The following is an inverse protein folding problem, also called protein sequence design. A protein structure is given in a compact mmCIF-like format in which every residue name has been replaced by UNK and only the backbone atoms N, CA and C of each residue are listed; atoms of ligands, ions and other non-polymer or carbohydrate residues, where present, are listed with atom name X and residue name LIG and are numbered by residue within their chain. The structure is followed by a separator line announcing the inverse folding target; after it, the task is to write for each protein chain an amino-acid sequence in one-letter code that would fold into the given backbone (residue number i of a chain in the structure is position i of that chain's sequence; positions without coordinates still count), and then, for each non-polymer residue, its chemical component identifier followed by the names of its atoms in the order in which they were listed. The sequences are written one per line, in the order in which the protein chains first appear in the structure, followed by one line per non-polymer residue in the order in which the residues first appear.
data_IF_264637698605
#
_entry.id   IF_264637698605
#
_cell.length_a   1.000
_cell.length_b   1.000
_cell.length_c   1.000
_cell.angle_alpha   90.00
_cell.angle_beta   90.00
_cell.angle_gamma   90.00
#
_symmetry.space_group_name_H-M   'P 1'
#
loop_
_entity.id
_entity.type
_entity.pdbx_description
1 polymer ?
#
# COMPACT_ATOMS: atom_id res chain seq x y z
N UNK A 1 24.35 2.85 -8.89
CA UNK A 1 22.73 3.21 -9.21
C UNK A 1 22.06 2.35 -7.81
N UNK A 2 21.46 3.20 -6.46
CA UNK A 2 20.68 2.08 -5.87
C UNK A 2 19.33 1.94 -6.56
N UNK A 3 18.85 0.83 -6.57
CA UNK A 3 17.30 0.10 -7.43
C UNK A 3 17.06 0.50 -5.77
N UNK A 4 16.15 1.56 -5.56
CA UNK A 4 15.09 1.86 -4.30
C UNK A 4 13.76 1.38 -5.23
N UNK A 5 14.17 -0.10 -4.67
CA UNK A 5 12.82 -0.87 -4.60
C UNK A 5 11.62 -0.43 -4.44
N UNK A 6 10.26 -0.23 -4.48
CA UNK A 6 9.23 -0.02 -3.79
C UNK A 6 8.86 -0.35 -2.55
N UNK A 7 8.68 -0.21 -1.35
CA UNK A 7 8.15 -0.41 -0.04
C UNK A 7 6.93 -0.52 -0.81
N UNK A 8 5.97 -1.97 0.56
CA UNK A 8 5.00 -2.87 -0.29
C UNK A 8 4.12 -2.94 0.65
N UNK A 9 2.58 -2.88 1.21
CA UNK A 9 2.02 -3.57 2.29
C UNK A 9 0.92 -4.30 1.63
N UNK A 10 1.20 -5.72 1.78
CA UNK A 10 -0.27 -6.41 1.41
C UNK A 10 -1.17 -6.71 2.61
N UNK A 11 -2.41 -6.30 2.57
CA UNK A 11 -3.37 -6.57 4.00
C UNK A 11 -4.11 -7.57 3.49
N UNK A 12 -4.22 -8.06 4.56
CA UNK A 12 -4.84 -9.60 4.66
C UNK A 12 -5.82 -9.94 5.01
N UNK A 13 -6.23 -8.91 6.70
CA UNK A 13 -7.22 -8.17 7.24
C UNK A 13 -7.63 -6.74 7.71
N UNK A 14 -8.50 -6.69 7.01
CA UNK A 14 -8.59 -4.56 7.48
C UNK A 14 -9.07 -4.84 8.84
N UNK A 15 -9.29 -3.02 8.97
CA UNK A 15 -9.00 -2.71 10.55
C UNK A 15 -10.25 -3.16 11.43
N UNK A 16 -11.57 -3.91 10.37
CA UNK A 16 -12.40 -4.46 11.45
C UNK A 16 -12.33 -5.93 11.68
N UNK A 17 -11.15 -6.49 10.78
CA UNK A 17 -10.42 -7.93 10.88
C UNK A 17 -11.40 -8.56 10.15
N UNK A 18 -11.80 -8.02 9.04
CA UNK A 18 -12.52 -8.68 7.82
C UNK A 18 -11.34 -9.25 6.70
N UNK A 19 -11.35 -10.42 6.53
CA UNK A 19 -10.25 -10.83 5.49
C UNK A 19 -10.60 -10.69 4.28
N UNK A 20 -9.80 -9.96 3.54
CA UNK A 20 -9.57 -9.28 2.32
C UNK A 20 -9.70 -10.79 1.52
N UNK A 21 -10.55 -10.95 0.57
CA UNK A 21 -10.34 -11.98 -0.52
C UNK A 21 -9.06 -11.40 -1.68
N UNK A 22 -8.07 -12.22 -1.80
CA UNK A 22 -7.25 -11.88 -2.98
C UNK A 22 -6.17 -10.79 -2.96
N UNK A 23 -5.68 -11.11 -1.76
CA UNK A 23 -4.77 -9.44 -1.31
C UNK A 23 -3.82 -9.39 -2.19
N UNK A 24 -4.27 -7.49 -2.82
CA UNK A 24 -2.78 -7.39 -2.89
C UNK A 24 -1.87 -6.52 -2.80
N UNK A 25 -0.25 -6.35 -3.25
CA UNK A 25 0.49 -5.31 -3.23
C UNK A 25 0.61 -4.58 -3.58
N UNK A 26 -0.33 -3.69 -2.43
CA UNK A 26 0.01 -2.14 -2.64
C UNK A 26 1.22 -1.11 -2.13
N UNK A 27 1.06 -0.28 -2.86
CA UNK A 27 2.51 0.73 -2.69
C UNK A 27 2.38 1.27 -1.22
N UNK A 28 2.84 1.04 -0.53
CA UNK A 28 3.32 1.66 0.92
C UNK A 28 3.37 3.05 0.70
N UNK A 29 2.99 4.11 1.23
CA UNK A 29 3.11 5.72 1.67
C UNK A 29 3.02 5.79 2.83
N UNK A 30 3.66 7.12 2.99
CA UNK A 30 3.41 7.53 4.89
C UNK A 30 2.23 8.92 4.19
N UNK A 31 1.20 8.15 5.04
CA UNK A 31 0.02 9.59 5.04
C UNK A 31 -0.20 10.26 6.00
N UNK A 32 0.08 11.58 6.00
CA UNK A 32 -0.06 12.50 7.40
C UNK A 32 0.63 11.61 8.65
N UNK A 33 1.65 11.22 8.62
CA UNK A 33 2.93 10.57 9.74
C UNK A 33 2.76 9.27 9.27
N UNK A 34 1.57 8.61 9.26
CA UNK A 34 1.39 6.90 9.27
C UNK A 34 1.67 6.11 7.72
N UNK A 35 1.98 5.22 8.28
CA UNK A 35 2.19 4.10 6.93
C UNK A 35 0.81 3.61 6.56
N UNK A 36 0.38 3.85 4.90
CA UNK A 36 -0.76 3.29 4.48
C UNK A 36 -0.44 2.95 3.05
N UNK A 37 -2.02 2.34 2.80
CA UNK A 37 -1.71 1.58 1.21
C UNK A 37 -2.15 3.10 0.40
N UNK A 38 -1.49 2.91 -0.40
CA UNK A 38 -1.51 4.62 -1.63
C UNK A 38 -2.60 4.73 -2.18
N UNK A 39 -2.98 3.99 -2.07
CA UNK A 39 -4.29 4.00 -3.20
C UNK A 39 -5.91 4.00 -2.51
N UNK A 40 -5.70 3.38 -1.21
CA UNK A 40 -6.93 3.59 -0.52
C UNK A 40 -6.80 4.49 0.50
N UNK A 41 -5.85 4.96 1.22
CA UNK A 41 -5.30 5.73 2.47
C UNK A 41 -5.96 4.43 3.50
N UNK A 42 -5.75 3.29 3.52
CA UNK A 42 -6.05 2.23 4.38
C UNK A 42 -4.80 1.93 5.69
N UNK A 43 -4.44 2.76 6.47
CA UNK A 43 -3.52 2.62 7.37
C UNK A 43 -3.42 1.54 8.56
N UNK A 44 -1.69 0.92 8.32
CA UNK A 44 -1.26 -0.02 8.59
C UNK A 44 -0.17 0.09 10.02
N UNK A 45 -0.08 -1.02 10.55
CA UNK A 45 0.96 -1.03 11.65
C UNK A 45 1.13 -0.60 12.87
N UNK A 46 0.13 0.49 13.52
CA UNK A 46 0.45 0.82 14.88
C UNK A 46 -0.25 -0.03 15.54
N UNK A 47 -0.59 -1.25 15.50
CA UNK A 47 -1.50 -2.00 16.47
C UNK A 47 -2.03 -1.67 17.29
N UNK A 48 -3.02 -0.25 16.50
CA UNK A 48 -4.39 -0.42 17.50
C UNK A 48 -5.92 -0.93 16.64
N UNK A 49 -5.27 -1.45 16.16
CA UNK A 49 -6.46 -2.09 14.67
C UNK A 49 -6.46 -3.62 15.23
N UNK A 50 -7.15 -4.25 14.12
CA UNK A 50 -7.05 -5.59 14.07
C UNK A 50 -6.40 -6.03 12.58
N UNK A 51 -5.86 -4.84 11.72
CA UNK A 51 -5.52 -5.23 10.34
C UNK A 51 -4.19 -6.46 10.81
N UNK A 52 -4.07 -6.51 10.24
CA UNK A 52 -3.58 -8.20 9.43
C UNK A 52 -2.72 -7.73 7.90
N UNK A 53 -1.52 -7.80 7.97
CA UNK A 53 -0.91 -7.11 6.76
C UNK A 53 1.29 -7.91 7.02
N UNK A 54 1.50 -7.79 5.37
CA UNK A 54 2.53 -8.10 5.43
C UNK A 54 3.22 -6.77 4.57
N UNK A 55 4.58 -6.83 5.01
CA UNK A 55 5.38 -5.88 4.24
C UNK A 55 6.92 -6.41 3.49
N UNK A 56 6.85 -5.88 2.20
CA UNK A 56 8.42 -5.88 1.03
C UNK A 56 8.55 -5.03 0.85
N UNK A 57 9.68 -5.01 0.30
CA UNK A 57 10.24 -4.51 -1.07
C UNK A 57 9.93 -5.05 -2.47
N UNK A 58 9.76 -4.36 -3.34
CA UNK A 58 9.39 -5.22 -4.42
C UNK A 58 8.48 -4.48 -5.86
N UNK A 59 7.59 -5.47 -6.54
CA UNK A 59 6.74 -4.96 -7.54
C UNK A 59 4.81 -4.68 -7.34
N UNK A 60 4.55 -3.88 -7.00
CA UNK A 60 2.89 -2.98 -7.05
C UNK A 60 2.53 -4.63 -7.62
N UNK A 61 1.24 -4.95 -6.98
CA UNK A 61 0.19 -6.01 -7.70
C UNK A 61 -1.13 -5.24 -7.89
N UNK A 62 -1.30 -4.25 -6.91
CA UNK A 62 -2.64 -3.69 -7.18
C UNK A 62 -2.96 -2.90 -8.32
N UNK A 63 -4.12 -3.19 -8.86
CA UNK A 63 -4.46 -2.29 -10.39
C UNK A 63 -4.30 -0.61 -10.31
N UNK A 64 -5.51 -0.41 -9.18
CA UNK A 64 -4.94 1.12 -8.77
C UNK A 64 -4.22 1.55 -8.18
N UNK A 65 -3.06 1.14 -7.53
CA UNK A 65 -2.23 1.87 -7.59
C UNK A 65 -1.25 2.21 -8.42
N UNK A 66 -1.37 0.54 -9.63
CA UNK A 66 -0.43 1.13 -10.91
C UNK A 66 -1.07 2.10 -11.62
N UNK A 67 -2.20 2.17 -11.80
CA UNK A 67 -2.89 3.82 -12.31
C UNK A 67 -2.93 5.08 -12.04
N UNK A 68 -2.88 4.96 -10.21
CA UNK A 68 -2.71 6.26 -9.56
C UNK A 68 -0.85 6.98 -9.95
N UNK A 69 0.09 6.01 -9.91
CA UNK A 69 1.18 6.24 -9.89
C UNK A 69 1.41 6.59 -11.48
N UNK A 70 0.80 5.65 -12.68
CA UNK A 70 0.81 6.29 -14.19
C UNK A 70 0.01 7.55 -13.87
N UNK A 71 -1.03 7.98 -13.71
CA UNK A 71 -1.93 8.73 -13.65
C UNK A 71 -0.94 10.20 -13.13
N UNK A 72 -0.06 10.17 -12.32
CA UNK A 72 0.85 10.87 -11.37
C UNK A 72 1.94 11.33 -12.24
N UNK A 73 2.52 10.49 -13.20
CA UNK A 73 3.47 10.44 -14.07
C UNK A 73 3.05 11.30 -15.28
N UNK A 74 1.81 11.52 -15.49
CA UNK A 74 1.10 11.84 -16.79
C UNK A 74 1.68 13.35 -16.85
N UNK A 75 1.37 13.96 -15.40
CA UNK A 75 1.19 14.94 -15.01
C UNK A 75 2.40 15.91 -15.21
N UNK A 76 2.83 16.41 -16.15
CA UNK A 76 3.62 17.43 -16.28
C UNK A 76 3.90 18.95 -15.49
N UNK A 77 4.68 19.44 -14.83
CA UNK A 77 4.98 20.29 -13.75
C UNK A 77 5.79 21.54 -14.63
#
# INVERSE_FOLDING_TARGET
MSNRENSLVKIIADEDGEVIENPKWHLAWNYAGSPAAFCTGEVFGYGEGNAVFEQKNGRITCPLCLDMVRSIKAVKL
#
